data_IF_025724266120
#
_entry.id   IF_025724266120
#
_cell.length_a   1.000
_cell.length_b   1.000
_cell.length_c   1.000
_cell.angle_alpha   90.00
_cell.angle_beta   90.00
_cell.angle_gamma   90.00
#
_symmetry.space_group_name_H-M   'P 1'
#
loop_
_entity.id
_entity.type
_entity.pdbx_description
1 polymer ?
#
# COMPACT_ATOMS: atom_id res chain seq x y z
N UNK A 1 -16.59 -21.51 7.22
CA UNK A 1 -16.09 -20.46 6.98
C UNK A 1 -15.49 -20.02 7.84
N UNK A 2 -14.20 -19.81 7.92
CA UNK A 2 -13.27 -18.62 8.68
C UNK A 2 -14.13 -17.63 8.80
N UNK A 3 -14.37 -17.29 10.26
CA UNK A 3 -14.53 -16.02 10.58
C UNK A 3 -13.50 -15.01 10.02
N UNK A 4 -13.84 -13.56 10.01
CA UNK A 4 -12.44 -13.13 9.29
C UNK A 4 -12.06 -12.60 10.57
N UNK A 5 -10.62 -12.66 10.47
CA UNK A 5 -9.58 -12.44 11.56
C UNK A 5 -9.98 -11.13 12.29
N UNK A 6 -9.99 -11.12 13.51
CA UNK A 6 -10.46 -10.10 14.56
C UNK A 6 -9.95 -8.88 13.77
N UNK A 7 -10.11 -7.77 13.25
CA UNK A 7 -9.38 -6.40 12.65
C UNK A 7 -9.60 -5.78 14.38
N UNK A 8 -8.25 -6.03 15.09
CA UNK A 8 -8.52 -5.88 16.58
C UNK A 8 -7.63 -4.15 16.77
N UNK A 9 -8.41 -3.47 18.00
CA UNK A 9 -8.14 -2.16 18.22
C UNK A 9 -6.50 -2.24 18.22
N UNK A 10 -5.58 -1.12 18.04
CA UNK A 10 -4.50 -1.42 18.62
C UNK A 10 -4.26 -1.84 20.01
N UNK A 11 -3.00 -2.62 20.47
CA UNK A 11 -3.23 -3.00 21.72
C UNK A 11 -3.05 -2.05 22.58
N UNK A 12 -2.57 -0.91 22.43
CA UNK A 12 -2.38 0.39 23.61
C UNK A 12 -3.58 0.91 23.79
N UNK A 13 -4.92 0.74 23.02
CA UNK A 13 -6.33 0.71 23.25
C UNK A 13 -6.92 2.69 22.41
N UNK A 14 -5.94 2.74 21.93
CA UNK A 14 -5.72 4.22 20.13
C UNK A 14 -6.62 3.73 19.42
N UNK A 15 -7.72 4.44 18.57
CA UNK A 15 -8.41 4.42 17.62
C UNK A 15 -7.45 4.23 16.32
N UNK A 16 -7.40 2.70 16.05
CA UNK A 16 -7.27 1.91 14.87
C UNK A 16 -7.86 2.62 13.46
N UNK A 17 -7.26 4.10 12.74
CA UNK A 17 -6.74 3.70 11.64
C UNK A 17 -7.07 3.70 10.47
N UNK A 18 -6.86 3.18 8.90
CA UNK A 18 -6.75 2.75 7.82
C UNK A 18 -7.21 3.48 6.75
N UNK A 19 -6.86 4.51 6.58
CA UNK A 19 -7.55 5.23 5.20
C UNK A 19 -6.45 4.72 4.09
N UNK A 20 -7.78 4.63 3.05
CA UNK A 20 -7.64 4.52 1.72
C UNK A 20 -7.64 5.75 1.16
N UNK A 21 -6.70 5.92 0.18
CA UNK A 21 -6.50 7.41 -0.54
C UNK A 21 -6.31 7.22 -1.88
N UNK A 22 -6.77 8.03 -2.81
CA UNK A 22 -6.42 8.15 -4.40
C UNK A 22 -7.94 7.95 -5.02
N UNK A 23 -8.43 7.42 -6.28
CA UNK A 23 -8.80 8.10 -7.50
C UNK A 23 -9.92 6.80 -6.85
N UNK A 24 -10.75 6.65 -7.76
CA UNK A 24 -11.97 5.75 -7.93
C UNK A 24 -12.02 4.47 -8.01
N UNK A 25 -10.96 3.76 -8.06
CA UNK A 25 -10.08 2.62 -7.77
C UNK A 25 -9.81 2.34 -5.99
N UNK A 26 -9.57 3.21 -5.49
CA UNK A 26 -9.35 3.31 -4.42
C UNK A 26 -10.42 3.45 -3.50
N UNK A 27 -11.62 4.18 -4.12
CA UNK A 27 -12.68 4.07 -3.36
C UNK A 27 -13.50 2.98 -3.47
N UNK A 28 -13.25 1.72 -4.46
CA UNK A 28 -14.06 0.98 -4.82
C UNK A 28 -13.46 -0.37 -4.10
N UNK A 29 -11.73 -0.30 -3.57
CA UNK A 29 -11.33 -0.78 -2.36
C UNK A 29 -11.96 -0.45 -1.40
N UNK A 30 -12.02 0.51 -0.80
CA UNK A 30 -12.31 0.58 0.43
C UNK A 30 -13.92 0.36 0.50
N UNK A 31 -14.74 0.72 -0.66
CA UNK A 31 -16.10 -0.07 -0.61
C UNK A 31 -16.62 -1.35 -0.20
N UNK A 32 -15.59 -2.43 -0.78
CA UNK A 32 -15.43 -3.62 -1.03
C UNK A 32 -15.25 -3.34 0.76
N UNK A 33 -14.07 -3.40 1.45
CA UNK A 33 -13.40 -3.81 2.39
C UNK A 33 -15.03 -3.60 3.20
N UNK A 34 -15.74 -2.70 3.70
CA UNK A 34 -16.64 -2.20 4.30
C UNK A 34 -18.16 -2.76 3.88
N UNK A 35 -18.26 -3.32 2.93
CA UNK A 35 -18.99 -4.70 2.42
C UNK A 35 -18.64 -6.28 3.78
N UNK A 36 -17.32 -6.14 3.61
CA UNK A 36 -16.84 -7.38 3.97
C UNK A 36 -17.21 -6.94 5.89
N UNK A 37 -17.16 -5.62 6.09
CA UNK A 37 -17.16 -5.41 7.98
C UNK A 37 -18.62 -5.02 7.98
N UNK A 38 -19.27 -4.58 7.40
CA UNK A 38 -21.04 -4.49 7.26
C UNK A 38 -22.01 -5.98 7.53
N UNK A 39 -21.38 -6.80 7.15
CA UNK A 39 -21.93 -7.91 7.60
C UNK A 39 -21.53 -8.74 8.80
N UNK A 40 -20.48 -7.79 9.14
CA UNK A 40 -19.93 -8.73 10.73
C UNK A 40 -20.47 -7.71 12.01
N UNK A 41 -20.31 -6.39 11.54
CA UNK A 41 -20.48 -5.55 12.80
C UNK A 41 -21.87 -5.38 12.88
N UNK A 42 -22.29 -4.91 14.13
CA UNK A 42 -23.94 -5.14 13.99
C UNK A 42 -24.15 -3.82 13.50
N UNK A 43 -25.08 -3.43 13.51
CA UNK A 43 -26.08 -1.78 13.07
C UNK A 43 -25.84 -0.43 13.34
N UNK A 44 -25.85 -0.91 15.17
CA UNK A 44 -25.99 -0.09 16.57
C UNK A 44 -23.98 0.43 16.31
N UNK A 45 -23.36 -0.81 16.30
CA UNK A 45 -22.16 -0.93 16.59
C UNK A 45 -21.29 0.07 15.42
N UNK A 46 -21.94 0.74 14.39
CA UNK A 46 -21.19 1.21 13.26
C UNK A 46 -21.71 2.44 12.84
N UNK A 47 -21.14 3.16 12.25
CA UNK A 47 -21.80 4.22 11.83
C UNK A 47 -20.88 5.04 10.18
N UNK A 48 -21.12 5.70 9.67
CA UNK A 48 -20.67 5.88 8.59
C UNK A 48 -21.19 7.94 8.12
N UNK A 49 -20.29 8.11 7.52
CA UNK A 49 -20.38 9.46 7.56
C UNK A 49 -19.39 10.17 6.80
N UNK A 50 -19.95 11.63 6.12
CA UNK A 50 -18.78 12.31 5.09
C UNK A 50 -18.26 13.62 5.77
N UNK A 51 -17.19 13.60 6.23
CA UNK A 51 -16.60 14.52 6.69
C UNK A 51 -14.83 15.81 5.45
N UNK A 52 -16.18 16.19 4.88
CA UNK A 52 -15.27 17.01 4.09
C UNK A 52 -14.96 16.00 2.65
N UNK A 53 -13.74 15.89 2.68
CA UNK A 53 -13.56 15.16 1.29
C UNK A 53 -13.10 13.21 2.11
N UNK A 54 -13.71 13.62 3.14
CA UNK A 54 -13.54 11.63 3.16
C UNK A 54 -14.76 11.56 3.94
N UNK A 55 -15.05 10.35 3.21
CA UNK A 55 -15.79 8.98 3.71
C UNK A 55 -15.44 8.42 4.98
N UNK A 56 -15.82 8.36 6.19
CA UNK A 56 -15.48 7.57 7.54
C UNK A 56 -16.47 6.60 7.53
N UNK A 57 -16.28 5.44 7.49
CA UNK A 57 -16.75 4.10 8.69
C UNK A 57 -16.23 3.89 10.00
N UNK A 58 -17.01 4.20 10.69
CA UNK A 58 -16.29 3.72 12.26
C UNK A 58 -16.80 2.29 13.02
N UNK A 59 -16.47 1.81 13.11
CA UNK A 59 -16.76 0.58 13.85
C UNK A 59 -15.99 0.69 15.55
N UNK A 60 -17.22 1.20 16.68
CA UNK A 60 -17.32 1.29 17.56
C UNK A 60 -16.83 0.36 18.54
N UNK A 61 -17.08 -1.18 18.47
CA UNK A 61 -16.26 -1.79 19.66
C UNK A 61 -15.08 -1.97 19.71
N UNK A 62 -14.89 -1.70 18.11
CA UNK A 62 -13.31 -2.10 17.53
C UNK A 62 -12.17 -0.57 18.71
N UNK A 63 -12.88 0.10 18.52
CA UNK A 63 -12.46 1.64 18.60
C UNK A 63 -11.23 1.72 17.16
N UNK A 64 -12.07 1.60 15.92
CA UNK A 64 -11.67 1.39 14.75
C UNK A 64 -12.36 2.22 13.73
N UNK A 65 -11.64 2.99 13.08
CA UNK A 65 -12.29 4.02 11.58
C UNK A 65 -10.91 3.43 10.36
N UNK A 66 -12.64 3.14 9.75
CA UNK A 66 -11.46 2.79 7.72
C UNK A 66 -12.23 4.26 6.98
N UNK A 67 -11.17 4.79 6.73
CA UNK A 67 -11.52 5.95 5.56
C UNK A 67 -11.29 6.09 4.22
N UNK A 68 -12.15 7.10 3.63
CA UNK A 68 -11.50 6.93 1.95
C UNK A 68 -11.32 8.40 2.20
N UNK A 69 -10.44 9.12 1.04
CA UNK A 69 -10.22 10.46 0.88
C UNK A 69 -9.87 10.21 -0.75
N UNK A 70 -10.28 11.63 -1.03
CA UNK A 70 -10.12 11.48 -2.50
C UNK A 70 -8.62 12.43 -3.11
N UNK A 71 -7.61 12.03 -3.87
CA UNK A 71 -6.70 12.69 -4.66
C UNK A 71 -6.15 11.64 -5.22
N UNK A 72 -6.95 11.86 -6.66
CA UNK A 72 -6.65 10.71 -7.60
C UNK A 72 -5.20 10.60 -8.37
N UNK A 73 -4.63 12.00 -8.04
CA UNK A 73 -3.17 12.24 -8.71
C UNK A 73 -2.34 12.56 -7.80
N UNK A 74 -2.43 11.55 -6.59
CA UNK A 74 -1.46 12.12 -5.24
C UNK A 74 -1.33 13.94 -4.81
N UNK A 75 -0.77 14.60 -5.84
CA UNK A 75 -0.32 16.04 -6.15
C UNK A 75 -1.56 16.94 -5.87
N UNK A 76 -1.48 17.98 -5.84
CA UNK A 76 -2.34 19.05 -5.75
C UNK A 76 -3.17 18.91 -7.54
N UNK A 77 -4.14 18.77 -7.74
CA UNK A 77 -4.88 18.74 -8.90
C UNK A 77 -6.03 19.99 -9.33
N UNK A 78 -6.39 19.74 -10.23
CA UNK A 78 -7.77 20.68 -10.37
C UNK A 78 -8.77 19.65 -10.74
N UNK A 79 -8.60 18.38 -10.22
CA UNK A 79 -9.87 17.39 -10.20
C UNK A 79 -9.64 16.53 -8.76
N UNK A 80 -9.13 17.75 -7.82
CA UNK A 80 -9.27 17.04 -6.38
C UNK A 80 -10.92 17.36 -5.91
N UNK A 81 -11.82 17.76 -6.52
CA UNK A 81 -12.95 18.23 -5.99
C UNK A 81 -13.78 16.52 -6.32
N UNK A 82 -14.18 15.72 -5.45
CA UNK A 82 -14.86 14.56 -5.55
C UNK A 82 -16.66 14.82 -6.38
N UNK A 83 -16.94 15.62 -6.21
CA UNK A 83 -18.22 16.16 -7.42
C UNK A 83 -17.91 17.14 -8.62
N UNK A 84 -16.76 17.34 -8.91
CA UNK A 84 -16.38 18.03 -10.23
C UNK A 84 -15.20 17.72 -10.80
N UNK A 85 -14.68 16.33 -10.54
CA UNK A 85 -13.57 15.76 -10.82
C UNK A 85 -13.58 15.47 -12.22
N UNK A 86 -13.99 15.20 -13.11
CA UNK A 86 -14.28 15.34 -14.64
C UNK A 86 -13.88 16.42 -14.98
N UNK A 87 -12.90 16.43 -14.97
CA UNK A 87 -11.99 17.11 -15.87
C UNK A 87 -11.05 16.82 -17.31
N UNK A 88 -11.29 17.34 -18.66
CA UNK A 88 -10.62 17.06 -19.54
C UNK A 88 -9.15 16.94 -19.11
N UNK A 89 -8.75 18.14 -19.59
CA UNK A 89 -7.22 18.71 -19.17
C UNK A 89 -7.12 18.73 -18.01
N UNK A 90 -6.24 17.84 -17.46
CA UNK A 90 -5.88 17.52 -15.90
C UNK A 90 -4.91 17.90 -15.52
N UNK A 91 -4.45 19.23 -14.75
CA UNK A 91 -3.37 19.11 -14.61
C UNK A 91 -2.82 19.17 -12.90
N UNK A 92 -1.66 18.87 -12.90
CA UNK A 92 -1.07 18.83 -11.43
C UNK A 92 0.03 19.55 -11.12
N UNK A 93 -0.05 20.19 -10.06
CA UNK A 93 0.81 21.42 -9.01
C UNK A 93 2.27 20.34 -8.50
N UNK A 94 3.13 20.70 -9.06
CA UNK A 94 4.30 19.86 -8.77
C UNK A 94 5.16 20.17 -7.37
N UNK A 95 5.22 19.38 -6.27
CA UNK A 95 5.79 19.77 -5.09
C UNK A 95 4.83 20.05 -4.58
N UNK A 96 3.38 19.99 -4.43
CA UNK A 96 2.51 20.26 -3.45
C UNK A 96 1.63 19.07 -2.69
N UNK A 97 2.31 18.12 -2.56
CA UNK A 97 2.25 16.60 -1.82
C UNK A 97 1.61 17.00 -0.26
N UNK A 98 1.58 18.21 0.20
CA UNK A 98 1.63 18.94 1.51
C UNK A 98 0.26 18.97 1.77
N UNK A 99 -0.70 19.46 0.09
CA UNK A 99 -1.89 19.07 0.39
C UNK A 99 -2.86 18.55 0.94
N UNK A 100 -2.53 17.26 -0.01
CA UNK A 100 -3.73 15.70 0.58
C UNK A 100 -2.34 14.84 1.36
N UNK A 101 -0.80 14.94 1.93
CA UNK A 101 -0.27 14.22 3.03
C UNK A 101 -0.56 15.05 4.60
N UNK A 102 -1.16 16.36 4.39
CA UNK A 102 -1.65 16.24 6.17
C UNK A 102 -1.99 15.33 6.93
N UNK A 103 -2.97 14.70 6.82
CA UNK A 103 -3.47 13.46 7.21
C UNK A 103 -3.11 12.19 7.57
N UNK A 104 -1.96 12.24 6.96
CA UNK A 104 -1.28 10.92 6.83
C UNK A 104 0.12 10.57 7.80
N UNK A 105 0.10 11.44 9.12
CA UNK A 105 0.58 11.16 10.24
C UNK A 105 -0.46 10.24 11.04
N UNK A 106 0.21 9.68 12.19
CA UNK A 106 -0.79 8.53 13.31
C UNK A 106 -1.75 7.54 12.89
N UNK A 107 -1.64 7.24 11.35
CA UNK A 107 -2.54 6.24 10.85
C UNK A 107 -1.54 4.93 10.93
N UNK A 108 -2.43 3.65 10.70
CA UNK A 108 -1.76 3.15 11.37
C UNK A 108 -2.27 1.95 9.94
N UNK A 109 -2.79 1.99 9.24
CA UNK A 109 -2.77 1.36 8.00
C UNK A 109 -3.06 2.33 6.95
N UNK A 110 -1.48 2.82 5.72
CA UNK A 110 -1.96 3.41 4.90
C UNK A 110 -2.33 2.86 3.36
N UNK A 111 -3.34 3.26 2.80
CA UNK A 111 -3.17 2.25 1.65
C UNK A 111 -3.30 3.63 0.27
N UNK A 112 -2.65 3.93 -0.26
CA UNK A 112 -2.56 4.98 -1.43
C UNK A 112 -2.53 3.87 -2.94
N UNK A 113 -3.25 4.44 -3.74
CA UNK A 113 -3.69 4.66 -5.44
C UNK A 113 -3.13 5.64 -6.05
N UNK A 114 -2.87 5.05 -7.47
CA UNK A 114 -3.14 6.71 -7.93
C UNK A 114 -2.25 6.36 -9.23
N UNK A 115 -3.13 5.89 -10.29
CA UNK A 115 -2.81 5.31 -11.49
C UNK A 115 -3.17 6.12 -12.99
N UNK A 116 -4.68 5.25 -13.36
CA UNK A 116 -5.63 5.27 -14.24
C UNK A 116 -5.28 6.91 -14.99
N UNK A 117 -5.34 7.85 -14.55
CA UNK A 117 -5.54 9.50 -14.46
C UNK A 117 -4.13 10.03 -15.44
N UNK A 118 -3.19 9.43 -14.93
CA UNK A 118 -2.13 9.63 -15.53
C UNK A 118 -1.30 9.49 -16.81
N UNK A 119 -2.15 8.19 -17.72
CA UNK A 119 -2.19 7.92 -18.68
C UNK A 119 -3.14 7.96 -19.44
N UNK A 120 -3.95 8.80 -19.37
CA UNK A 120 -4.69 8.94 -20.78
C UNK A 120 -4.57 9.37 -21.81
N UNK A 121 -3.66 10.40 -21.81
CA UNK A 121 -3.08 10.87 -22.97
C UNK A 121 -1.15 10.30 -22.82
N UNK A 122 -0.16 10.79 -23.98
CA UNK A 122 1.05 10.61 -24.41
C UNK A 122 1.44 11.58 -23.16
N UNK A 123 1.23 13.28 -22.92
CA UNK A 123 1.35 14.07 -22.26
C UNK A 123 0.33 14.34 -21.31
N UNK A 124 1.08 14.91 -20.27
CA UNK A 124 0.13 15.47 -18.84
C UNK A 124 0.60 16.59 -19.18
N UNK A 125 -0.88 17.64 -18.33
CA UNK A 125 -0.28 18.85 -18.00
C UNK A 125 0.56 19.30 -16.49
N UNK A 126 1.72 19.93 -16.20
CA UNK A 126 1.64 20.10 -14.70
C UNK A 126 2.17 21.30 -14.77
N UNK A 127 1.57 22.16 -13.56
CA UNK A 127 1.51 23.58 -12.99
C UNK A 127 3.41 23.80 -12.34
N UNK A 128 3.90 24.51 -12.77
CA UNK A 128 5.36 24.76 -12.55
C UNK A 128 5.47 26.28 -11.43
N UNK A 129 5.01 25.11 -10.20
CA UNK A 129 5.05 26.51 -9.17
C UNK A 129 3.19 27.47 -9.03
N UNK A 130 3.96 28.66 -8.20
CA UNK A 130 2.31 29.10 -8.01
C UNK A 130 1.22 28.00 -7.28
N UNK A 131 -0.03 28.92 -7.36
CA UNK A 131 -1.28 28.10 -6.85
C UNK A 131 -1.99 28.07 -8.34
N UNK A 132 -3.15 27.29 -7.96
CA UNK A 132 -3.94 27.16 -8.87
C UNK A 132 -5.19 28.49 -9.48
N UNK A 133 -5.37 29.27 -8.15
CA UNK A 133 -5.81 30.77 -7.71
C UNK A 133 -4.89 31.97 -9.36
N UNK A 134 -4.19 31.84 -9.23
CA UNK A 134 -3.32 32.50 -9.73
C UNK A 134 -3.85 32.92 -11.49
N UNK A 135 -3.61 33.98 -12.11
CA UNK A 135 -4.25 34.97 -13.27
C UNK A 135 -2.85 34.67 -13.95
N UNK A 136 -2.10 33.96 -14.19
CA UNK A 136 -0.52 33.42 -14.60
C UNK A 136 -0.42 32.42 -14.18
N UNK A 137 -0.78 31.23 -15.10
CA UNK A 137 -0.56 29.91 -14.58
C UNK A 137 0.79 29.24 -15.28
N UNK A 138 1.89 29.02 -15.29
CA UNK A 138 2.79 28.54 -15.65
C UNK A 138 2.78 26.84 -15.99
N UNK A 139 2.37 26.64 -17.04
CA UNK A 139 1.75 24.92 -17.71
C UNK A 139 2.44 24.46 -18.53
N UNK A 140 3.07 23.66 -18.31
CA UNK A 140 4.05 22.95 -19.12
C UNK A 140 3.94 21.62 -19.19
N UNK A 141 3.16 20.95 -20.95
CA UNK A 141 3.52 19.82 -20.69
C UNK A 141 4.32 18.56 -20.96
N UNK A 142 4.51 17.70 -20.00
CA UNK A 142 5.49 16.21 -20.15
C UNK A 142 5.18 15.17 -20.37
N UNK A 143 6.13 14.34 -20.72
CA UNK A 143 5.74 13.05 -20.56
C UNK A 143 4.75 12.51 -19.64
N UNK A 144 3.96 11.82 -20.21
CA UNK A 144 2.46 11.48 -18.60
C UNK A 144 3.62 10.14 -17.53
N UNK A 145 4.58 9.41 -18.11
CA UNK A 145 5.48 8.84 -17.19
C UNK A 145 6.41 9.61 -16.39
N UNK A 146 6.64 10.80 -16.51
CA UNK A 146 7.69 11.78 -16.00
C UNK A 146 6.63 12.14 -14.94
N UNK A 147 5.30 13.05 -15.54
CA UNK A 147 4.47 13.23 -14.58
C UNK A 147 4.59 12.49 -13.24
N UNK A 148 3.54 11.29 -13.68
CA UNK A 148 3.59 10.21 -12.71
C UNK A 148 4.98 9.67 -12.02
N UNK A 149 6.15 9.92 -12.20
CA UNK A 149 7.22 9.46 -11.55
C UNK A 149 7.64 10.68 -10.56
N UNK A 150 7.21 12.20 -10.94
CA UNK A 150 7.47 13.38 -9.76
C UNK A 150 5.93 13.21 -8.91
N UNK A 151 5.01 12.49 -9.40
CA UNK A 151 3.97 12.41 -8.50
C UNK A 151 4.37 11.28 -7.09
N UNK A 152 4.90 10.20 -7.75
CA UNK A 152 5.43 9.05 -6.55
C UNK A 152 6.69 9.53 -6.03
N UNK A 153 7.76 10.60 -6.51
CA UNK A 153 9.03 10.48 -5.82
C UNK A 153 8.58 11.56 -4.72
N UNK A 154 7.49 12.63 -4.85
CA UNK A 154 7.06 13.34 -3.97
C UNK A 154 6.31 12.85 -2.78
N UNK A 155 5.24 11.56 -3.60
CA UNK A 155 4.99 10.94 -2.32
C UNK A 155 6.27 10.00 -1.31
N UNK A 156 6.92 9.20 -1.98
CA UNK A 156 7.57 8.38 -1.15
C UNK A 156 8.53 9.02 -0.69
N UNK A 157 8.74 10.54 -0.98
CA UNK A 157 9.81 11.29 -0.16
C UNK A 157 9.11 11.82 1.14
N UNK A 158 7.95 12.23 0.85
CA UNK A 158 6.94 12.98 2.03
C UNK A 158 6.52 11.61 2.97
N UNK A 159 6.41 10.37 2.90
CA UNK A 159 6.33 9.24 3.31
C UNK A 159 7.69 8.64 4.05
N UNK A 160 8.64 9.10 3.56
CA UNK A 160 10.43 8.78 4.29
C UNK A 160 10.47 9.45 5.58
N UNK A 161 9.82 10.98 5.11
CA UNK A 161 10.51 12.15 6.07
C UNK A 161 9.31 12.56 7.29
N UNK A 162 8.08 11.68 6.92
CA UNK A 162 7.13 12.05 7.75
C UNK A 162 6.21 10.81 8.46
N UNK A 163 6.38 9.71 8.21
CA UNK A 163 5.59 8.45 8.44
C UNK A 163 6.69 7.69 9.47
N UNK A 164 6.26 7.90 10.21
CA UNK A 164 6.88 6.44 11.50
C UNK A 164 6.56 4.83 11.12
N UNK A 165 7.43 3.95 9.86
CA UNK A 165 7.02 2.92 9.50
C UNK A 165 7.28 1.88 10.14
N UNK A 166 7.42 2.28 11.67
CA UNK A 166 7.32 1.44 13.52
C UNK A 166 5.88 1.21 13.47
N UNK A 167 5.37 2.04 13.54
CA UNK A 167 3.38 2.43 13.94
C UNK A 167 2.84 2.35 12.91
N UNK A 168 3.34 2.63 11.86
CA UNK A 168 2.76 2.64 10.49
C UNK A 168 3.27 1.51 9.61
N UNK A 169 1.68 0.52 8.66
CA UNK A 169 2.33 -0.21 7.56
C UNK A 169 1.96 0.86 6.17
N UNK A 170 2.31 0.97 5.40
CA UNK A 170 2.49 1.50 4.14
C UNK A 170 2.11 0.57 3.10
N UNK A 171 0.90 0.81 2.36
CA UNK A 171 0.56 -0.19 1.11
C UNK A 171 0.41 0.70 -0.07
N UNK A 172 1.15 0.88 -0.91
CA UNK A 172 1.08 1.23 -2.63
C UNK A 172 -0.14 -0.03 -3.37
N UNK A 173 -1.80 0.48 -3.43
CA UNK A 173 -1.76 -0.78 -4.98
C UNK A 173 -1.40 -0.52 -5.83
N UNK A 174 -0.80 -1.83 -6.62
CA UNK A 174 -0.06 -1.66 -7.43
C UNK A 174 -1.48 -1.08 -8.79
N UNK A 175 -1.13 -1.00 -10.04
CA UNK A 175 -1.79 -0.65 -10.97
C UNK A 175 -2.94 -1.74 -11.31
N UNK A 176 -4.45 -0.54 -11.55
CA UNK A 176 -5.52 -1.72 -11.99
C UNK A 176 -5.54 -2.19 -13.51
N UNK A 177 -5.59 -2.70 -14.32
CA UNK A 177 -5.82 -3.26 -15.57
C UNK A 177 -6.92 -2.72 -15.89
N UNK A 178 -7.17 -2.10 -17.40
CA UNK A 178 -8.32 -1.84 -17.92
C UNK A 178 -8.67 -2.93 -19.16
N UNK A 179 -9.59 -3.44 -18.90
CA UNK A 179 -10.18 -4.78 -19.88
C UNK A 179 -10.67 -4.00 -21.18
N UNK A 180 -10.31 -2.92 -22.02
CA UNK A 180 -11.00 -1.84 -23.32
C UNK A 180 -11.47 -2.74 -24.86
N UNK A 181 -10.50 -4.12 -24.83
CA UNK A 181 -10.24 -4.82 -26.06
C UNK A 181 -10.36 -5.91 -25.86
N UNK A 182 -11.38 -7.14 -26.29
CA UNK A 182 -11.12 -8.27 -26.37
C UNK A 182 -10.34 -9.35 -26.97
N UNK A 183 -9.68 -8.47 -28.32
CA UNK A 183 -8.07 -9.25 -28.76
C UNK A 183 -7.30 -9.56 -27.92
N UNK A 184 -7.51 -8.45 -26.50
CA UNK A 184 -5.65 -8.72 -25.65
C UNK A 184 -5.68 -10.11 -25.26
N UNK A 185 -7.29 -10.63 -24.74
CA UNK A 185 -7.68 -12.35 -24.19
C UNK A 185 -7.79 -13.02 -25.35
N UNK A 186 -8.07 -13.24 -26.68
CA UNK A 186 -8.06 -13.73 -27.35
C UNK A 186 -9.39 -13.92 -28.11
N UNK A 187 -10.44 -12.63 -27.37
CA UNK A 187 -11.72 -12.51 -28.02
C UNK A 187 -11.84 -11.95 -29.26
N UNK A 188 -13.00 -11.48 -29.37
CA UNK A 188 -14.13 -10.45 -30.81
C UNK A 188 -12.75 -9.53 -31.31
N UNK A 189 -12.44 -8.93 -32.70
CA UNK A 189 -12.36 -7.74 -32.89
C UNK A 189 -12.60 -6.78 -32.51
N UNK A 190 -14.00 -6.04 -32.71
CA UNK A 190 -14.31 -5.17 -31.39
C UNK A 190 -15.15 -5.30 -30.33
N UNK A 191 -14.78 -6.60 -29.53
CA UNK A 191 -15.33 -7.05 -28.37
C UNK A 191 -14.77 -5.87 -27.27
N UNK A 192 -15.18 -5.57 -26.35
CA UNK A 192 -14.78 -5.36 -24.75
C UNK A 192 -14.82 -6.06 -23.99
N UNK A 193 -14.64 -5.70 -22.61
CA UNK A 193 -14.99 -6.38 -21.36
C UNK A 193 -16.72 -6.88 -21.06
N UNK A 194 -17.47 -5.97 -22.14
CA UNK A 194 -19.03 -6.14 -21.90
C UNK A 194 -19.22 -7.79 -22.46
N UNK A 195 -20.19 -8.53 -21.21
CA UNK A 195 -20.67 -9.77 -21.62
C UNK A 195 -19.61 -11.28 -21.40
N UNK A 196 -18.34 -10.59 -21.02
CA UNK A 196 -17.58 -11.58 -20.43
C UNK A 196 -17.75 -11.92 -18.96
N UNK A 197 -17.89 -13.46 -19.23
CA UNK A 197 -18.50 -13.91 -17.27
C UNK A 197 -17.50 -15.07 -17.06
N UNK A 198 -16.88 -14.89 -17.61
CA UNK A 198 -15.44 -16.23 -16.88
C UNK A 198 -13.86 -15.57 -17.05
N UNK A 199 -12.85 -15.95 -15.63
CA UNK A 199 -11.63 -14.97 -15.90
C UNK A 199 -10.89 -15.58 -16.99
N UNK A 200 -9.62 -15.22 -17.90
CA UNK A 200 -8.90 -15.68 -19.21
C UNK A 200 -8.24 -17.11 -17.86
N UNK A 201 -8.39 -17.84 -18.30
CA UNK A 201 -7.95 -19.37 -18.02
C UNK A 201 -6.59 -19.56 -18.80
N UNK A 202 -5.89 -19.06 -19.46
CA UNK A 202 -4.46 -19.37 -20.08
C UNK A 202 -3.29 -19.13 -18.92
N UNK A 203 -2.38 -19.30 -18.61
CA UNK A 203 -1.81 -18.94 -17.37
C UNK A 203 -0.57 -18.17 -18.41
N UNK A 204 -0.29 -18.63 -19.45
CA UNK A 204 0.39 -17.58 -20.05
C UNK A 204 0.06 -16.39 -20.62
N UNK A 205 -1.22 -15.78 -20.32
CA UNK A 205 -2.11 -14.79 -20.64
C UNK A 205 -0.98 -13.71 -19.92
N UNK A 206 -0.25 -12.96 -20.12
CA UNK A 206 0.61 -11.45 -19.97
C UNK A 206 0.13 -10.33 -20.06
N UNK A 207 -1.06 -10.36 -19.89
CA UNK A 207 -1.85 -8.94 -20.42
C UNK A 207 -1.11 -7.80 -21.54
N UNK A 208 -1.96 -6.57 -21.62
CA UNK A 208 -1.41 -5.91 -22.66
C UNK A 208 -0.07 -5.48 -22.23
N UNK A 209 0.78 -5.51 -23.38
CA UNK A 209 1.94 -5.21 -23.30
C UNK A 209 2.92 -3.90 -22.82
N UNK A 210 1.56 -2.64 -23.09
CA UNK A 210 1.97 -1.28 -22.87
C UNK A 210 1.90 -1.02 -21.21
N UNK A 211 1.67 -2.18 -20.97
CA UNK A 211 1.71 -1.51 -19.48
C UNK A 211 2.35 -2.72 -18.39
N UNK A 212 2.97 -3.46 -18.96
CA UNK A 212 3.78 -4.11 -17.91
C UNK A 212 5.54 -3.40 -17.89
N UNK A 213 5.57 -2.61 -19.01
CA UNK A 213 6.95 -1.76 -18.59
C UNK A 213 6.91 -0.67 -17.50
N UNK A 214 6.01 -0.05 -17.59
CA UNK A 214 5.56 1.07 -16.08
C UNK A 214 4.85 0.08 -14.95
N UNK A 215 4.27 -0.59 -15.35
CA UNK A 215 4.02 -1.54 -13.69
C UNK A 215 5.54 -2.35 -13.27
N UNK A 216 5.79 -2.82 -13.82
CA UNK A 216 7.36 -3.32 -13.48
C UNK A 216 8.02 -2.23 -12.86
N UNK A 217 8.03 -0.94 -13.76
CA UNK A 217 9.37 0.09 -13.39
C UNK A 217 8.65 0.79 -11.98
N UNK A 218 7.32 0.92 -11.79
CA UNK A 218 6.18 1.44 -10.67
C UNK A 218 6.79 0.45 -9.36
N UNK A 219 6.64 -0.60 -9.43
CA UNK A 219 6.83 -2.02 -8.98
C UNK A 219 8.34 -1.64 -8.19
N UNK A 220 9.14 -2.07 -8.87
CA UNK A 220 10.22 -1.66 -8.67
C UNK A 220 10.99 -0.01 -7.58
N UNK A 221 10.57 0.82 -8.81
CA UNK A 221 10.64 2.25 -7.87
C UNK A 221 10.32 2.07 -6.28
N UNK A 222 9.01 1.63 -6.16
CA UNK A 222 8.45 2.06 -4.76
C UNK A 222 9.15 0.72 -4.02
N UNK A 223 9.46 -0.74 -3.95
CA UNK A 223 9.91 -1.61 -3.96
C UNK A 223 11.27 -1.01 -3.26
N UNK A 224 12.28 -0.57 -4.18
CA UNK A 224 13.26 -0.16 -3.71
C UNK A 224 13.50 0.88 -2.67
N UNK A 225 12.74 2.12 -3.09
CA UNK A 225 12.49 3.27 -2.08
C UNK A 225 11.83 2.69 -1.10
N UNK A 226 11.09 1.97 -0.76
CA UNK A 226 9.94 1.48 0.37
C UNK A 226 10.80 0.59 1.07
N UNK A 227 11.50 -0.58 0.26
CA UNK A 227 12.30 -1.96 0.79
C UNK A 227 13.57 -1.53 1.29
N UNK A 228 13.97 -0.09 0.89
CA UNK A 228 14.88 0.59 1.81
C UNK A 228 15.16 1.06 3.25
N UNK A 229 13.48 0.73 3.71
CA UNK A 229 13.27 1.00 4.94
C UNK A 229 12.97 -0.11 5.88
N UNK A 230 12.52 -1.18 5.12
CA UNK A 230 12.53 -2.52 5.77
C UNK A 230 13.74 -3.24 6.27
N UNK A 231 14.76 -2.89 5.27
CA UNK A 231 15.99 -3.42 5.47
C UNK A 231 17.20 -3.37 6.80
N UNK A 232 16.70 -2.39 7.49
CA UNK A 232 17.77 -2.13 8.81
C UNK A 232 16.96 -3.82 9.57
N UNK A 233 16.20 -4.21 9.56
CA UNK A 233 15.77 -5.15 10.82
C UNK A 233 15.49 -6.40 9.83
N UNK A 234 15.28 -6.24 8.14
CA UNK A 234 15.32 -7.49 7.81
C UNK A 234 17.31 -7.88 7.24
N UNK A 235 17.88 -7.02 7.01
CA UNK A 235 19.10 -7.68 6.93
C UNK A 235 19.59 -8.95 7.92
N UNK A 236 19.40 -8.48 8.95
CA UNK A 236 19.97 -9.70 9.89
C UNK A 236 19.33 -10.73 9.94
N UNK A 237 17.85 -10.58 9.41
CA UNK A 237 16.88 -11.61 9.31
C UNK A 237 17.41 -12.49 7.84
N UNK A 238 17.87 -11.88 7.27
CA UNK A 238 18.04 -12.46 5.69
C UNK A 238 19.36 -13.32 6.22
N UNK A 239 20.23 -12.39 6.62
CA UNK A 239 21.50 -13.16 7.42
C UNK A 239 21.77 -14.36 7.62
N UNK A 240 20.62 -14.40 9.25
CA UNK A 240 20.66 -15.19 9.95
C UNK A 240 19.62 -16.68 9.36
N UNK A 241 18.79 -16.50 8.30
CA UNK A 241 17.94 -17.44 7.51
C UNK A 241 18.74 -17.79 6.34
N UNK A 242 20.22 -17.35 5.83
CA UNK A 242 21.07 -18.05 5.03
C UNK A 242 21.99 -18.58 5.72
N UNK A 243 22.24 -17.99 6.84
CA UNK A 243 23.75 -19.20 7.80
C UNK A 243 22.90 -20.19 8.44
N UNK A 244 21.59 -20.23 8.65
CA UNK A 244 20.69 -21.06 9.60
C UNK A 244 20.45 -22.82 7.92
N UNK A 245 20.24 -21.96 6.97
CA UNK A 245 20.27 -23.16 5.83
C UNK A 245 21.38 -23.66 5.55
N UNK A 246 22.19 -23.00 5.71
CA UNK A 246 24.45 -23.34 5.30
C UNK A 246 24.52 -24.32 6.39
N UNK A 247 24.39 -23.98 7.29
CA UNK A 247 24.42 -25.19 8.75
C UNK A 247 23.70 -26.31 8.92
N UNK A 248 21.91 -26.24 8.35
CA UNK A 248 21.01 -27.21 8.51
C UNK A 248 21.69 -27.93 7.32
N UNK A 249 21.77 -27.56 6.05
CA UNK A 249 22.46 -28.62 4.73
C UNK A 249 23.82 -29.19 5.41
N UNK A 250 24.55 -28.57 5.49
CA UNK A 250 25.85 -29.12 6.19
C UNK A 250 25.93 -30.08 7.59
N UNK A 251 24.94 -30.00 7.90
CA UNK A 251 24.53 -31.07 9.17
C UNK A 251 24.09 -31.88 8.80
N UNK A 252 22.98 -31.88 7.68
CA UNK A 252 22.31 -32.77 7.16
C UNK A 252 23.56 -33.74 6.07
N UNK A 253 24.07 -33.38 5.38
CA UNK A 253 25.08 -33.72 4.52
C UNK A 253 26.43 -34.93 5.43
N UNK A 254 26.68 -34.54 6.28
CA UNK A 254 27.03 -35.09 7.51
C UNK A 254 26.67 -36.21 8.29
N UNK A 255 25.40 -36.08 8.20
CA UNK A 255 24.95 -36.95 9.62
C UNK A 255 24.15 -37.80 9.30
N UNK A 256 23.13 -37.63 7.95
CA UNK A 256 22.07 -38.21 6.88
C UNK A 256 22.12 -38.89 6.18
N UNK A 257 21.73 -39.82 5.67
CA UNK A 257 21.71 -40.29 3.89
C UNK A 257 20.43 -40.07 3.69
N UNK A 258 20.22 -38.89 3.46
CA UNK A 258 18.96 -37.84 2.76
C UNK A 258 19.60 -37.66 1.15
N UNK A 259 18.85 -38.09 0.42
CA UNK A 259 19.08 -37.11 -0.63
C UNK A 259 19.07 -35.60 -1.08
N UNK A 260 19.43 -35.24 -2.04
CA UNK A 260 19.77 -33.90 -1.84
C UNK A 260 18.65 -33.00 -1.80
N UNK A 261 17.50 -33.13 -2.18
CA UNK A 261 16.28 -32.33 -2.13
C UNK A 261 15.56 -32.43 -1.44
N UNK A 262 15.85 -33.30 -0.04
CA UNK A 262 15.23 -33.74 0.85
C UNK A 262 15.73 -33.15 1.75
N UNK A 263 17.30 -33.06 1.45
CA UNK A 263 18.14 -32.39 2.72
C UNK A 263 17.70 -30.76 2.42
N UNK A 264 17.29 -30.29 1.27
CA UNK A 264 17.17 -28.78 1.21
C UNK A 264 15.25 -28.30 1.54
N UNK A 265 14.43 -29.57 1.64
CA UNK A 265 13.31 -28.80 2.51
C UNK A 265 13.57 -28.95 4.25
N UNK A 266 14.29 -30.29 4.55
CA UNK A 266 14.38 -30.55 5.97
C UNK A 266 15.07 -28.87 6.45
N UNK A 267 16.53 -28.54 5.42
CA UNK A 267 17.37 -27.59 5.48
C UNK A 267 16.21 -26.00 5.81
N UNK A 268 14.90 -25.61 4.88
CA UNK A 268 14.30 -24.86 4.59
C UNK A 268 13.12 -25.05 6.07
N UNK A 269 12.80 -25.98 6.38
CA UNK A 269 12.05 -26.15 7.79
C UNK A 269 12.36 -25.67 9.03
N UNK A 270 13.89 -26.21 8.96
CA UNK A 270 14.49 -25.49 10.24
C UNK A 270 14.89 -23.87 10.18
N UNK A 271 15.18 -24.09 9.39
CA UNK A 271 15.66 -22.15 9.01
C UNK A 271 14.46 -21.67 9.21
N UNK A 272 13.27 -22.01 8.92
CA UNK A 272 12.04 -21.25 8.67
C UNK A 272 11.44 -21.15 10.64
N UNK A 273 11.50 -22.68 11.64
CA UNK A 273 11.31 -22.74 12.64
C UNK A 273 12.33 -21.65 13.58
N UNK A 274 13.61 -21.66 13.27
CA UNK A 274 14.95 -20.95 13.91
C UNK A 274 14.23 -19.80 13.91
N UNK A 275 14.32 -19.11 12.42
CA UNK A 275 13.86 -17.50 12.40
C UNK A 275 12.52 -17.04 13.07
N UNK A 276 11.50 -18.21 13.04
CA UNK A 276 10.51 -17.33 13.66
C UNK A 276 10.33 -17.21 15.37
N UNK A 277 11.40 -18.21 15.72
CA UNK A 277 11.42 -18.37 16.97
C UNK A 277 12.37 -17.26 17.52
N UNK A 278 13.46 -16.91 16.70
CA UNK A 278 14.42 -15.87 16.98
C UNK A 278 13.19 -14.66 17.28
N UNK A 279 12.83 -13.77 15.41
CA UNK A 279 11.52 -13.13 15.42
C UNK A 279 10.52 -12.80 16.76
N UNK A 280 10.41 -14.05 17.00
CA UNK A 280 9.20 -14.11 18.73
C UNK A 280 9.87 -13.66 19.64
N UNK A 281 11.01 -14.15 20.30
CA UNK A 281 11.80 -13.98 21.11
C UNK A 281 12.55 -12.71 21.19
N UNK A 282 12.78 -11.59 19.75
CA UNK A 282 13.18 -10.35 19.73
C UNK A 282 11.78 -9.37 20.37
N UNK A 283 10.66 -9.92 19.81
CA UNK A 283 9.34 -9.05 19.60
C UNK A 283 8.92 -9.14 21.34
N UNK A 284 8.92 -10.48 21.90
CA UNK A 284 8.97 -10.42 23.54
C UNK A 284 9.64 -9.96 24.39
N UNK A 285 11.05 -9.67 23.88
CA UNK A 285 12.07 -8.97 24.70
C UNK A 285 11.68 -7.04 24.66
N UNK A 286 11.36 -7.01 23.60
CA UNK A 286 11.42 -5.56 22.97
C UNK A 286 9.95 -5.34 23.94
N UNK A 287 8.90 -6.00 23.99
CA UNK A 287 7.93 -5.90 24.83
C UNK A 287 8.22 -5.18 26.33
N UNK A 288 9.49 -6.20 26.75
CA UNK A 288 8.95 -6.13 28.14
C UNK A 288 10.28 -5.06 28.38
N UNK A 289 11.34 -4.68 27.74
CA UNK A 289 12.21 -4.03 27.54
C UNK A 289 11.68 -2.62 27.90
N UNK A 290 9.98 -2.03 27.26
CA UNK A 290 9.40 -1.18 27.00
C UNK A 290 8.63 -0.78 27.94
N UNK A 291 8.05 -2.02 28.56
CA UNK A 291 7.52 -2.23 30.45
C UNK A 291 8.48 -1.90 31.50
N UNK A 292 9.76 -2.00 31.57
CA UNK A 292 10.49 -1.81 32.33
C UNK A 292 11.10 -0.25 32.39
N UNK A 293 10.60 0.77 31.88
CA UNK A 293 11.06 2.32 32.04
C UNK A 293 10.03 2.77 32.70
N UNK A 294 8.77 2.13 33.03
CA UNK A 294 8.08 2.69 33.67
C UNK A 294 8.08 2.76 35.21
N UNK A 295 9.41 3.33 36.24
CA UNK A 295 9.15 3.23 37.75
C UNK A 295 9.48 4.61 37.83
N UNK A 296 8.17 5.08 38.89
CA UNK A 296 8.50 6.48 39.41
C UNK A 296 8.82 6.78 40.27
N UNK A 297 10.19 7.22 40.69
CA UNK A 297 10.37 7.90 41.94
C UNK A 297 11.42 9.04 41.81
N UNK A 298 11.39 10.23 41.83
CA UNK A 298 11.99 10.94 43.01
C UNK A 298 12.11 12.66 42.81
N UNK A 299 10.85 12.63 43.16
CA UNK A 299 10.68 13.86 44.15
C UNK A 299 10.73 14.30 45.28
N UNK A 300 11.79 14.88 46.04
CA UNK A 300 12.19 15.35 47.63
C UNK A 300 13.29 16.13 47.49
N UNK A 301 12.77 17.05 47.51
CA UNK A 301 13.25 18.13 48.49
C UNK A 301 12.20 18.43 49.38
#
# INVERSE_FOLDING_TARGET
MAAPTKITSTGNGNPMAAPYRGDSLSRGHYSSMLCLLQKTIPHNAKSLEQVGQKTVFTAKEYNATIEFYWMPLLLESNADNPGKHRVDDRIVRVGSIHKHAQHWKGVHILVLHSYLWWFKDEYFKILKGGSFEDEVKDVEEVLSKDAYRMGLQSMLEWVKKNVDLTETRVFFTGMSPTHGRSVEWGGERNGSCYNETSMVHDLNYEGPKSWKKTERWTHIYIQETMGAFESRTTCQSWALWTSVIGASFAYSTAKTPLKPSLRLIHARMHAQALTLAAISGAAVYHHFQNRGGDNPTRSGD
#
